data_IF_180585836770
#
_entry.id   IF_180585836770
#
_cell.length_a   1.000
_cell.length_b   1.000
_cell.length_c   1.000
_cell.angle_alpha   90.00
_cell.angle_beta   90.00
_cell.angle_gamma   90.00
#
_symmetry.space_group_name_H-M   'P 1'
#
loop_
_entity.id
_entity.type
_entity.pdbx_description
1 polymer ?
#
# COMPACT_ATOMS: atom_id res chain seq x y z
N UNK A 1 -24.96 7.92 -13.53
CA UNK A 1 -23.79 8.34 -12.21
C UNK A 1 -24.65 8.44 -10.82
N UNK A 2 -24.57 8.02 -9.84
CA UNK A 2 -25.27 7.91 -8.51
C UNK A 2 -24.57 9.77 -7.90
N UNK A 3 -25.28 10.41 -6.89
CA UNK A 3 -24.79 11.30 -6.36
C UNK A 3 -23.35 11.80 -5.78
N UNK A 4 -22.89 10.57 -5.33
CA UNK A 4 -21.32 10.57 -4.71
C UNK A 4 -19.91 11.10 -5.57
N UNK A 5 -20.93 10.49 -7.23
CA UNK A 5 -20.15 10.93 -8.12
C UNK A 5 -20.15 11.99 -8.99
N UNK A 6 -21.22 12.39 -8.44
CA UNK A 6 -21.97 13.74 -9.44
C UNK A 6 -20.83 14.82 -8.31
N UNK A 7 -20.60 14.83 -7.07
CA UNK A 7 -19.73 15.40 -6.57
C UNK A 7 -18.80 15.67 -7.11
N UNK A 8 -17.98 14.27 -7.05
CA UNK A 8 -16.64 14.00 -7.48
C UNK A 8 -16.54 14.83 -8.98
N UNK A 9 -17.59 14.50 -10.02
CA UNK A 9 -17.64 15.30 -11.04
C UNK A 9 -17.20 16.56 -10.99
N UNK A 10 -18.20 17.36 -10.23
CA UNK A 10 -17.90 18.65 -9.94
C UNK A 10 -16.98 19.30 -9.78
N UNK A 11 -16.33 18.71 -8.27
CA UNK A 11 -15.26 19.14 -7.81
C UNK A 11 -13.89 18.77 -8.85
N UNK A 12 -13.70 18.02 -10.05
CA UNK A 12 -12.85 17.86 -11.26
C UNK A 12 -13.43 18.94 -12.10
N UNK A 13 -14.45 19.55 -12.41
CA UNK A 13 -14.95 20.78 -13.13
C UNK A 13 -14.57 21.69 -12.48
N UNK A 14 -13.87 22.02 -11.34
CA UNK A 14 -13.49 23.12 -10.50
C UNK A 14 -12.46 23.41 -10.51
N UNK A 15 -11.56 21.93 -10.36
CA UNK A 15 -10.13 22.02 -10.31
C UNK A 15 -9.86 22.50 -11.98
N UNK A 16 -10.43 22.33 -12.87
CA UNK A 16 -10.56 22.39 -14.17
C UNK A 16 -10.34 23.69 -14.53
N UNK A 17 -11.31 24.66 -14.28
CA UNK A 17 -11.55 25.81 -14.12
C UNK A 17 -10.64 27.03 -13.29
N UNK A 18 -10.23 26.49 -12.25
CA UNK A 18 -9.01 27.54 -11.51
C UNK A 18 -7.78 26.92 -12.36
N UNK A 19 -7.22 25.54 -13.12
CA UNK A 19 -6.62 25.50 -13.66
C UNK A 19 -5.87 26.31 -15.22
N UNK A 20 -7.30 26.18 -15.73
CA UNK A 20 -7.49 27.18 -16.81
C UNK A 20 -6.98 28.33 -16.83
N UNK A 21 -8.32 29.00 -15.81
CA UNK A 21 -7.40 30.40 -15.24
C UNK A 21 -6.49 30.93 -14.68
N UNK A 22 -5.41 30.00 -14.19
CA UNK A 22 -4.16 29.96 -13.71
C UNK A 22 -2.99 30.02 -14.04
N UNK A 23 -3.52 29.31 -16.24
CA UNK A 23 -2.32 28.69 -16.80
C UNK A 23 -1.53 27.24 -15.61
N UNK A 24 -2.72 26.27 -15.25
CA UNK A 24 -1.71 24.98 -14.27
C UNK A 24 -1.96 24.13 -15.41
N UNK A 25 -0.93 23.41 -15.59
CA UNK A 25 -0.86 21.95 -16.00
C UNK A 25 -1.09 20.68 -14.78
N UNK A 26 -2.33 20.56 -15.52
CA UNK A 26 -3.12 18.66 -15.01
C UNK A 26 -3.31 17.95 -16.00
N UNK A 27 -3.29 16.21 -15.18
CA UNK A 27 -3.74 15.27 -16.01
C UNK A 27 -4.56 14.45 -14.98
N UNK A 28 -5.24 13.89 -15.99
CA UNK A 28 -6.18 13.29 -14.92
C UNK A 28 -5.53 11.75 -14.76
N UNK A 29 -5.63 10.99 -13.96
CA UNK A 29 -5.54 9.79 -13.54
C UNK A 29 -5.50 8.69 -14.24
N UNK A 30 -4.71 7.75 -13.95
CA UNK A 30 -4.64 6.50 -15.27
C UNK A 30 -6.11 6.08 -15.03
N UNK A 31 -6.97 5.94 -13.89
CA UNK A 31 -8.21 5.05 -13.58
C UNK A 31 -9.20 6.21 -14.17
N UNK A 32 -9.41 7.32 -14.42
CA UNK A 32 -10.14 8.39 -14.63
C UNK A 32 -10.07 8.57 -16.66
N UNK A 33 -8.42 8.18 -16.93
CA UNK A 33 -8.26 8.39 -18.25
C UNK A 33 -8.66 6.91 -18.66
N UNK A 34 -8.82 5.95 -18.06
CA UNK A 34 -8.91 4.35 -19.06
C UNK A 34 -10.90 4.82 -18.82
N UNK A 35 -11.41 5.15 -17.70
CA UNK A 35 -12.81 5.01 -18.09
C UNK A 35 -13.53 6.32 -19.13
N UNK A 36 -12.45 7.61 -19.38
CA UNK A 36 -12.85 8.24 -20.57
C UNK A 36 -12.76 7.31 -22.03
N UNK A 37 -11.29 6.46 -22.08
CA UNK A 37 -11.03 5.83 -23.05
C UNK A 37 -12.57 5.00 -23.69
N UNK A 38 -12.25 4.24 -22.80
CA UNK A 38 -12.45 2.74 -23.03
C UNK A 38 -14.64 2.43 -22.62
N UNK A 39 -14.68 4.16 -22.31
CA UNK A 39 -16.06 4.20 -21.95
C UNK A 39 -16.88 3.64 -20.82
N UNK A 40 -16.41 3.09 -19.59
CA UNK A 40 -16.42 2.28 -18.55
C UNK A 40 -17.11 3.25 -17.46
N UNK A 41 -17.89 2.75 -16.70
CA UNK A 41 -18.71 3.94 -15.60
C UNK A 41 -17.63 4.26 -15.17
N UNK A 42 -18.44 5.68 -14.82
CA UNK A 42 -17.54 6.52 -13.59
C UNK A 42 -17.19 6.05 -12.20
N UNK A 43 -16.23 5.61 -11.86
CA UNK A 43 -15.74 4.72 -10.95
C UNK A 43 -16.30 4.75 -9.31
N UNK A 44 -16.83 3.91 -8.92
CA UNK A 44 -17.75 3.88 -8.35
C UNK A 44 -17.40 4.26 -6.56
N UNK A 45 -15.69 3.84 -6.12
CA UNK A 45 -15.21 4.22 -4.97
C UNK A 45 -14.92 5.74 -5.17
N UNK A 46 -15.57 6.64 -4.26
CA UNK A 46 -15.59 8.22 -4.26
C UNK A 46 -13.82 8.45 -3.77
N UNK A 47 -12.55 8.03 -3.32
CA UNK A 47 -11.17 7.68 -3.18
C UNK A 47 -10.50 7.89 -4.89
N UNK A 48 -11.50 7.68 -5.65
CA UNK A 48 -10.81 7.45 -7.18
C UNK A 48 -11.13 9.10 -7.86
N UNK A 49 -11.60 9.90 -7.65
CA UNK A 49 -10.95 11.40 -7.41
C UNK A 49 -9.67 11.42 -7.21
N UNK A 50 -8.71 11.93 -9.00
CA UNK A 50 -7.52 11.57 -8.69
C UNK A 50 -7.23 12.19 -10.13
N UNK A 51 -6.35 13.70 -9.46
CA UNK A 51 -5.82 14.63 -10.70
C UNK A 51 -4.06 14.18 -10.43
N UNK A 52 -3.18 14.36 -11.47
CA UNK A 52 -1.72 14.66 -11.69
C UNK A 52 -1.36 15.89 -11.68
N UNK A 53 -0.67 16.06 -11.49
CA UNK A 53 0.39 17.58 -11.40
C UNK A 53 1.67 17.53 -10.80
N UNK A 54 2.37 18.51 -12.39
CA UNK A 54 3.95 18.35 -11.95
C UNK A 54 4.17 19.13 -10.38
N UNK A 55 5.11 18.69 -9.64
CA UNK A 55 5.56 19.47 -7.99
C UNK A 55 5.27 21.16 -8.29
N UNK A 56 5.76 21.90 -9.00
CA UNK A 56 5.53 23.06 -9.15
C UNK A 56 4.23 23.17 -9.38
N UNK A 57 3.64 22.94 -10.29
CA UNK A 57 2.25 23.30 -10.88
C UNK A 57 1.09 22.60 -9.78
N UNK A 58 1.19 21.78 -8.84
CA UNK A 58 0.87 21.75 -7.66
C UNK A 58 0.94 22.55 -6.59
N UNK A 59 2.06 23.18 -6.48
CA UNK A 59 2.03 24.58 -5.23
C UNK A 59 0.94 25.70 -5.96
N UNK A 60 1.65 25.90 -7.73
CA UNK A 60 0.64 27.19 -8.09
C UNK A 60 -0.66 27.16 -7.88
N UNK A 61 -1.03 25.82 -7.94
CA UNK A 61 -2.39 25.72 -7.77
C UNK A 61 -3.09 25.72 -6.35
N UNK A 62 -2.20 24.90 -5.68
CA UNK A 62 -2.33 25.61 -3.89
C UNK A 62 -2.44 27.22 -3.92
N UNK A 63 -1.60 27.75 -4.03
CA UNK A 63 -1.78 29.57 -3.99
C UNK A 63 -2.76 30.05 -4.86
N UNK A 64 -3.21 29.48 -5.71
CA UNK A 64 -4.61 30.12 -6.26
C UNK A 64 -5.48 29.62 -5.76
N UNK A 65 -5.86 28.68 -5.29
CA UNK A 65 -7.14 28.02 -4.36
C UNK A 65 -7.20 29.12 -2.99
N UNK A 66 -5.68 29.44 -2.42
CA UNK A 66 -5.56 30.05 -1.26
C UNK A 66 -5.86 31.42 -1.16
N UNK A 67 -5.50 31.90 -2.72
CA UNK A 67 -5.94 32.90 -3.20
C UNK A 67 -7.22 33.92 -3.69
N UNK A 68 -8.00 33.09 -4.19
CA UNK A 68 -9.39 32.09 -4.42
C UNK A 68 -10.13 31.49 -3.88
N UNK A 69 -10.67 31.58 -2.62
CA UNK A 69 -11.21 30.43 -1.77
C UNK A 69 -12.47 30.37 -2.02
N UNK A 70 -13.00 29.16 -3.06
CA UNK A 70 -14.19 28.95 -3.37
C UNK A 70 -14.96 28.62 -1.59
N UNK A 71 -16.62 29.06 -1.69
CA UNK A 71 -17.37 28.41 -0.81
C UNK A 71 -17.91 27.25 -0.58
N UNK A 72 -17.34 26.83 0.91
CA UNK A 72 -17.85 25.38 0.56
C UNK A 72 -16.67 24.22 0.19
N UNK A 73 -15.94 24.53 0.31
CA UNK A 73 -14.13 24.08 -0.59
C UNK A 73 -13.35 24.40 0.57
N UNK A 74 -12.96 23.05 0.77
CA UNK A 74 -11.60 22.89 1.49
C UNK A 74 -10.53 22.62 0.68
N UNK A 75 -9.14 23.24 1.02
CA UNK A 75 -7.84 22.61 0.56
C UNK A 75 -7.06 22.26 1.79
N UNK A 76 -6.90 21.23 1.53
CA UNK A 76 -5.83 20.32 3.01
C UNK A 76 -4.78 19.76 2.51
N UNK A 77 -3.46 19.61 3.38
CA UNK A 77 -1.90 19.00 2.92
C UNK A 77 -1.16 19.07 3.98
N UNK A 78 -0.07 18.24 4.44
CA UNK A 78 0.67 18.38 5.22
C UNK A 78 1.17 19.82 5.85
N UNK A 79 1.26 20.82 4.99
CA UNK A 79 1.10 22.38 5.18
C UNK A 79 0.05 23.02 5.88
N UNK A 80 -0.70 22.47 5.98
CA UNK A 80 -2.22 23.01 7.01
C UNK A 80 -2.49 21.98 7.66
N UNK A 81 -2.35 20.72 7.84
CA UNK A 81 -3.04 19.37 8.97
C UNK A 81 -2.04 18.89 8.91
N UNK A 82 -1.70 18.97 10.95
CA UNK A 82 -0.51 18.42 11.48
C UNK A 82 -0.86 16.53 11.34
N UNK A 83 -2.19 16.12 10.87
CA UNK A 83 -1.97 14.58 10.88
C UNK A 83 -2.37 13.83 9.61
N UNK A 84 -2.20 14.99 8.31
CA UNK A 84 -2.43 14.95 7.00
C UNK A 84 -1.16 13.74 6.60
N UNK A 85 -1.78 12.37 5.94
CA UNK A 85 -1.16 11.68 5.84
C UNK A 85 -0.16 11.32 4.57
N UNK A 86 0.31 12.24 3.85
CA UNK A 86 1.13 12.49 2.63
C UNK A 86 1.58 13.40 1.88
N UNK A 87 2.44 13.45 1.18
CA UNK A 87 2.21 14.52 0.42
C UNK A 87 1.89 14.68 -0.89
N UNK A 88 0.65 15.39 -1.12
CA UNK A 88 -0.20 15.38 -2.10
C UNK A 88 -1.01 16.79 -1.20
N UNK A 89 -2.19 17.05 -2.03
CA UNK A 89 -3.09 18.37 -1.72
C UNK A 89 -4.32 17.63 -1.74
N UNK A 90 -5.34 17.66 -1.00
CA UNK A 90 -7.24 17.18 -1.50
C UNK A 90 -7.68 18.02 -0.98
N UNK A 91 -8.72 18.46 -2.76
CA UNK A 91 -9.65 19.63 -3.07
C UNK A 91 -10.88 18.86 -2.33
N UNK A 92 -11.38 19.35 -1.41
CA UNK A 92 -12.92 19.11 -0.69
C UNK A 92 -14.27 19.55 -0.49
N UNK A 93 -14.96 19.09 -0.78
CA UNK A 93 -16.63 19.58 -0.48
C UNK A 93 -16.52 19.32 1.00
N UNK A 94 -17.05 20.72 1.78
CA UNK A 94 -17.19 20.72 3.19
C UNK A 94 -18.85 20.24 3.48
N UNK A 95 -19.82 20.33 2.15
CA UNK A 95 -20.96 20.09 2.96
C UNK A 95 -21.41 18.67 2.74
N UNK A 96 -20.62 17.90 2.69
CA UNK A 96 -20.06 16.11 2.53
C UNK A 96 -19.52 15.86 3.45
N UNK A 97 -19.41 13.96 3.48
CA UNK A 97 -18.40 13.64 4.34
C UNK A 97 -18.17 12.48 3.74
N UNK A 98 -16.79 11.95 3.94
CA UNK A 98 -15.92 10.95 3.45
C UNK A 98 -14.56 10.50 4.48
N UNK A 99 -15.01 9.87 5.76
CA UNK A 99 -14.39 9.82 6.64
C UNK A 99 -14.02 7.74 6.80
N UNK A 100 -12.82 7.74 7.24
CA UNK A 100 -12.16 6.23 7.61
C UNK A 100 -12.08 6.54 9.18
N UNK A 101 -13.37 5.53 9.54
CA UNK A 101 -12.95 5.56 11.13
C UNK A 101 -11.86 5.31 12.23
N UNK A 102 -11.00 4.22 10.80
CA UNK A 102 -9.63 3.65 11.23
C UNK A 102 -8.58 4.82 11.73
N UNK A 103 -8.67 6.14 10.56
CA UNK A 103 -7.76 6.90 10.54
C UNK A 103 -8.49 8.28 10.81
N UNK A 104 -9.39 8.63 11.87
CA UNK A 104 -10.62 9.74 11.63
C UNK A 104 -9.63 11.14 11.74
N UNK A 105 -8.65 11.02 11.93
CA UNK A 105 -8.01 12.58 12.03
C UNK A 105 -7.27 12.66 10.79
N UNK A 106 -6.93 12.13 10.10
CA UNK A 106 -6.53 12.22 8.44
C UNK A 106 -6.68 12.96 8.16
N UNK A 107 -7.87 13.57 8.37
CA UNK A 107 -8.23 14.99 7.24
C UNK A 107 -8.94 15.91 8.58
N UNK A 108 -9.16 17.18 8.26
CA UNK A 108 -9.25 18.23 9.35
C UNK A 108 -10.86 18.40 8.84
N UNK A 109 -10.75 18.30 7.05
CA UNK A 109 -12.02 18.70 6.27
C UNK A 109 -12.88 17.02 5.86
N UNK A 110 -12.85 15.61 6.29
CA UNK A 110 -13.25 14.62 6.29
C UNK A 110 -14.45 14.70 5.05
N UNK A 111 -14.12 15.34 3.73
CA UNK A 111 -15.37 15.45 3.36
C UNK A 111 -15.06 14.35 1.68
N UNK A 112 -16.01 14.47 0.66
CA UNK A 112 -15.80 13.91 -0.67
C UNK A 112 -14.71 14.53 -1.52
N UNK A 113 -13.75 14.31 -2.06
CA UNK A 113 -12.80 15.28 -2.11
C UNK A 113 -12.42 14.67 -3.63
N UNK A 114 -10.91 15.59 -4.06
CA UNK A 114 -10.07 14.88 -5.26
C UNK A 114 -8.88 15.06 -4.73
N UNK A 115 -8.07 13.99 -5.13
CA UNK A 115 -6.69 14.44 -4.85
C UNK A 115 -5.80 14.83 -5.74
N UNK A 116 -4.79 15.23 -5.33
CA UNK A 116 -3.95 16.03 -6.17
C UNK A 116 -2.90 15.51 -6.06
N UNK A 117 -2.62 14.74 -6.98
CA UNK A 117 -1.15 13.47 -6.42
C UNK A 117 0.26 14.43 -7.42
N UNK A 118 1.36 15.09 -6.89
CA UNK A 118 2.30 15.13 -7.22
C UNK A 118 3.30 14.21 -8.20
N UNK A 119 3.44 14.92 -9.72
CA UNK A 119 4.52 14.53 -10.26
C UNK A 119 5.76 14.45 -9.96
N UNK A 120 6.55 13.60 -9.17
CA UNK A 120 7.85 13.99 -8.50
C UNK A 120 8.59 13.56 -9.44
N UNK A 121 9.75 14.69 -9.74
CA UNK A 121 10.98 14.87 -10.27
C UNK A 121 12.04 14.30 -9.85
N UNK A 122 13.16 13.53 -10.22
CA UNK A 122 14.05 12.69 -9.47
C UNK A 122 15.23 14.26 -9.06
N UNK A 123 14.69 14.79 -8.00
CA UNK A 123 15.52 16.37 -8.35
C UNK A 123 16.40 16.00 -6.95
N UNK A 124 16.41 15.40 -5.87
CA UNK A 124 17.69 14.72 -5.38
C UNK A 124 18.46 13.50 -5.66
N UNK A 125 19.81 13.88 -5.78
CA UNK A 125 20.65 12.11 -5.95
C UNK A 125 21.57 11.97 -4.32
N UNK A 126 21.80 10.56 -4.23
CA UNK A 126 22.50 10.23 -3.01
C UNK A 126 22.17 10.47 -1.68
N UNK A 127 22.73 11.30 -0.64
CA UNK A 127 22.34 11.31 0.35
C UNK A 127 21.15 12.26 0.95
N UNK A 128 20.72 13.19 0.13
CA UNK A 128 19.56 13.98 1.01
C UNK A 128 18.55 12.98 -0.17
N UNK A 129 18.31 12.52 -0.91
CA UNK A 129 17.59 11.38 -1.59
C UNK A 129 17.08 10.55 -0.23
N UNK A 130 17.81 9.88 0.07
CA UNK A 130 18.07 8.75 1.75
C UNK A 130 17.35 9.74 2.74
N UNK A 131 17.40 10.61 2.72
CA UNK A 131 17.39 11.16 4.15
C UNK A 131 15.84 12.05 3.87
N UNK A 132 15.54 12.50 3.03
CA UNK A 132 14.04 13.07 2.46
C UNK A 132 13.17 11.68 2.34
N UNK A 133 13.22 10.54 1.32
CA UNK A 133 12.86 9.11 2.16
C UNK A 133 12.17 8.70 3.43
N UNK A 134 13.35 8.67 4.10
CA UNK A 134 13.62 8.84 5.37
C UNK A 134 12.81 8.92 6.22
N UNK A 135 12.63 10.72 6.22
CA UNK A 135 11.70 11.35 6.72
C UNK A 135 9.82 11.34 6.61
N UNK A 136 9.89 11.09 5.28
CA UNK A 136 8.24 10.64 4.77
C UNK A 136 8.46 9.40 5.12
N UNK A 137 9.24 8.40 5.48
CA UNK A 137 8.80 7.07 5.73
C UNK A 137 8.58 7.65 7.36
N UNK A 138 9.54 7.94 8.01
CA UNK A 138 8.85 8.23 9.56
C UNK A 138 7.46 8.88 9.81
N UNK A 139 7.52 10.05 8.80
CA UNK A 139 5.89 10.42 9.11
C UNK A 139 4.57 9.74 9.01
N UNK A 140 4.97 9.30 7.77
CA UNK A 140 3.68 8.18 7.55
C UNK A 140 3.72 6.85 8.24
N UNK A 141 4.72 6.44 9.52
CA UNK A 141 4.65 5.48 10.35
C UNK A 141 4.36 6.14 11.81
N UNK A 142 4.11 7.62 11.89
CA UNK A 142 3.75 8.33 13.13
C UNK A 142 1.93 8.71 12.95
N UNK A 143 1.45 9.06 11.74
CA UNK A 143 0.24 9.28 11.43
C UNK A 143 -0.29 8.02 11.84
N UNK A 144 -1.84 8.05 12.02
CA UNK A 144 -2.73 7.29 13.24
C UNK A 144 -3.25 6.02 11.76
N UNK A 145 -2.56 5.89 11.03
CA UNK A 145 -2.81 4.41 10.14
C UNK A 145 -1.79 3.29 10.60
N UNK A 146 -2.66 2.54 10.50
CA UNK A 146 -2.05 0.83 10.55
C UNK A 146 -0.36 1.20 10.02
N UNK A 147 0.66 1.03 11.36
CA UNK A 147 1.92 1.29 10.72
C UNK A 147 1.94 -0.35 10.77
N UNK A 148 2.13 -1.03 9.57
CA UNK A 148 2.88 -2.13 8.94
C UNK A 148 4.81 -2.48 9.51
N UNK A 149 5.04 -1.98 10.87
CA UNK A 149 5.97 -1.87 11.28
C UNK A 149 6.79 -3.58 10.90
N UNK A 150 7.56 -3.82 10.09
CA UNK A 150 8.86 -4.57 10.26
C UNK A 150 9.90 -3.74 9.95
N UNK A 151 11.14 -4.12 10.68
CA UNK A 151 12.74 -3.76 10.46
C UNK A 151 13.00 -2.51 11.40
N UNK A 152 14.23 -2.51 11.42
CA UNK A 152 14.79 -1.54 12.53
C UNK A 152 15.00 -0.29 11.46
N UNK A 153 15.35 -0.11 10.31
CA UNK A 153 15.42 1.01 10.09
C UNK A 153 13.74 2.12 9.83
N UNK A 154 12.62 1.22 9.73
CA UNK A 154 11.97 1.95 9.80
C UNK A 154 11.14 2.35 11.29
N UNK A 155 11.74 1.76 12.01
CA UNK A 155 11.77 1.85 13.83
C UNK A 155 12.45 3.24 14.33
N UNK A 156 13.54 3.12 13.67
CA UNK A 156 14.62 4.55 13.37
C UNK A 156 14.36 5.76 12.92
N UNK A 157 13.39 5.57 11.63
CA UNK A 157 12.57 6.59 11.56
C UNK A 157 11.44 7.31 11.49
N UNK A 158 11.02 6.23 12.55
CA UNK A 158 9.68 6.39 13.45
C UNK A 158 9.84 7.19 14.71
N UNK A 159 11.16 6.80 14.86
CA UNK A 159 11.23 7.18 16.14
C UNK A 159 11.64 8.71 16.31
N UNK A 160 12.97 9.16 15.25
CA UNK A 160 13.44 10.31 14.84
C UNK A 160 12.37 11.48 14.59
N UNK A 161 11.13 11.05 13.66
CA UNK A 161 10.23 11.86 13.12
C UNK A 161 9.08 12.38 14.71
N UNK A 162 9.12 10.79 15.46
CA UNK A 162 8.08 11.23 16.92
C UNK A 162 8.47 12.38 17.77
N UNK A 163 10.33 12.34 17.97
CA UNK A 163 10.94 12.93 18.79
C UNK A 163 10.93 14.41 18.36
N UNK A 164 10.95 14.72 17.06
CA UNK A 164 11.06 16.24 16.29
C UNK A 164 9.73 16.46 16.22
N UNK A 165 8.78 15.65 16.20
CA UNK A 165 7.55 16.37 16.52
C UNK A 165 7.03 17.02 17.54
N UNK A 166 7.51 16.56 19.14
CA UNK A 166 7.62 16.38 20.57
C UNK A 166 8.17 17.87 20.48
N UNK A 167 9.74 18.19 19.99
CA UNK A 167 10.82 19.23 20.45
C UNK A 167 10.05 20.36 19.69
N UNK A 168 9.35 20.38 18.37
CA UNK A 168 9.31 21.50 17.52
C UNK A 168 7.49 21.66 17.54
N UNK A 169 7.03 20.78 17.63
CA UNK A 169 5.19 20.62 17.40
C UNK A 169 5.55 19.87 15.96
N UNK A 170 4.21 19.10 15.88
CA UNK A 170 4.40 18.10 14.52
C UNK A 170 3.69 19.21 13.32
N UNK A 171 2.74 20.26 13.67
CA UNK A 171 2.46 20.60 12.50
C UNK A 171 3.80 21.56 12.17
N UNK A 172 4.61 21.72 12.84
CA UNK A 172 5.69 22.75 11.94
C UNK A 172 6.65 21.23 11.30
N UNK A 173 6.34 20.18 11.56
CA UNK A 173 7.43 19.06 11.43
C UNK A 173 6.74 18.79 9.91
N UNK A 174 5.60 18.59 9.80
CA UNK A 174 4.59 18.36 8.82
C UNK A 174 5.30 19.19 7.63
N UNK A 175 4.83 20.45 8.01
CA UNK A 175 5.33 21.96 7.51
C UNK A 175 6.52 21.76 6.65
N UNK A 176 7.71 21.51 7.31
CA UNK A 176 9.03 21.50 6.97
C UNK A 176 9.80 20.47 5.80
N UNK A 177 8.58 18.82 6.05
CA UNK A 177 8.75 18.01 4.86
C UNK A 177 8.21 18.10 3.88
N UNK A 178 6.84 18.84 4.27
CA UNK A 178 5.77 19.35 3.42
C UNK A 178 6.91 20.08 1.82
N UNK A 179 7.66 21.36 2.74
CA UNK A 179 8.31 21.72 2.10
C UNK A 179 9.78 21.43 1.50
N UNK A 180 10.45 20.82 2.14
CA UNK A 180 11.72 20.10 1.50
C UNK A 180 11.17 18.83 0.35
N UNK A 181 9.87 18.09 0.47
CA UNK A 181 9.93 17.76 -0.72
C UNK A 181 9.72 18.54 -2.20
N UNK A 182 8.41 19.92 -1.60
CA UNK A 182 8.19 20.30 -2.93
C UNK A 182 9.74 20.92 -3.50
N UNK A 183 10.83 21.85 -2.55
CA UNK A 183 12.15 21.90 -3.33
C UNK A 183 12.69 20.91 -4.37
N UNK A 184 12.56 19.71 -3.33
CA UNK A 184 13.67 18.38 -3.74
C UNK A 184 13.00 17.34 -5.04
N UNK A 185 11.60 17.94 -5.40
CA UNK A 185 10.96 16.96 -6.16
C UNK A 185 10.47 18.05 -7.67
N UNK A 186 11.05 19.18 -7.46
CA UNK A 186 10.75 20.21 -8.79
C UNK A 186 11.98 20.56 -9.15
N UNK A 187 12.49 19.43 -10.78
CA UNK A 187 13.06 19.64 -11.73
C UNK A 187 12.53 20.05 -13.07
N UNK A 188 12.27 21.16 -13.80
CA UNK A 188 11.91 21.10 -15.19
C UNK A 188 12.51 20.49 -15.90
N UNK A 189 13.85 20.55 -15.50
CA UNK A 189 14.62 19.33 -16.98
C UNK A 189 14.65 17.76 -16.36
N UNK A 190 13.90 17.34 -16.02
CA UNK A 190 13.87 16.15 -14.93
C UNK A 190 13.28 14.90 -16.37
N UNK A 191 13.86 13.81 -16.78
CA UNK A 191 14.02 13.14 -17.27
C UNK A 191 12.87 11.41 -17.18
N UNK A 192 12.37 11.57 -16.03
CA UNK A 192 11.94 11.09 -15.85
C UNK A 192 10.79 11.51 -14.35
N UNK A 193 9.32 10.81 -14.26
CA UNK A 193 8.92 11.78 -12.91
C UNK A 193 8.21 10.48 -12.27
N UNK A 194 7.91 10.43 -10.53
CA UNK A 194 7.71 9.28 -10.23
C UNK A 194 6.43 9.91 -9.61
N UNK A 195 5.28 8.51 -9.45
CA UNK A 195 4.00 8.88 -9.07
C UNK A 195 4.09 7.99 -7.40
N UNK A 196 4.15 8.48 -6.48
CA UNK A 196 4.11 7.76 -5.03
C UNK A 196 2.76 7.66 -4.51
N UNK A 197 2.04 6.41 -4.32
CA UNK A 197 0.83 5.95 -4.11
C UNK A 197 1.59 4.91 -2.57
N UNK A 198 1.17 5.52 -1.78
CA UNK A 198 1.76 4.59 -0.66
C UNK A 198 3.07 3.92 -0.64
N UNK A 199 2.47 2.02 -0.81
CA UNK A 199 4.12 1.66 -0.81
C UNK A 199 4.07 1.80 -2.43
N UNK A 200 3.51 1.87 -3.93
CA UNK A 200 3.24 1.84 -4.75
C UNK A 200 4.58 2.86 -5.80
N UNK A 201 5.28 2.73 -6.57
CA UNK A 201 5.94 3.66 -7.29
C UNK A 201 5.80 3.30 -8.37
N UNK A 202 5.34 4.33 -9.41
CA UNK A 202 5.28 3.99 -10.76
C UNK A 202 5.75 5.54 -11.57
N UNK A 203 6.51 5.01 -12.35
CA UNK A 203 8.13 5.88 -12.88
C UNK A 203 7.43 6.06 -14.42
N UNK A 204 7.51 7.07 -14.48
CA UNK A 204 6.79 7.71 -16.07
C UNK A 204 7.79 8.73 -16.78
N UNK A 205 8.01 8.90 -18.35
CA UNK A 205 9.21 9.07 -18.81
C UNK A 205 8.24 10.41 -18.80
N UNK A 206 9.55 11.42 -18.75
CA UNK A 206 8.89 13.17 -18.83
C UNK A 206 8.65 13.54 -19.94
N UNK A 207 8.69 12.98 -21.19
CA UNK A 207 8.14 13.41 -22.65
C UNK A 207 6.73 12.86 -22.58
N UNK A 208 6.30 11.93 -21.67
CA UNK A 208 4.94 12.18 -21.54
C UNK A 208 4.00 13.03 -21.07
N UNK A 209 4.39 13.93 -20.20
CA UNK A 209 3.93 14.70 -20.07
C UNK A 209 4.28 16.21 -20.35
N UNK A 210 4.49 16.36 -21.99
CA UNK A 210 5.01 17.60 -22.62
C UNK A 210 3.99 18.30 -23.45
N UNK A 211 3.17 17.01 -23.92
CA UNK A 211 2.06 17.30 -24.81
C UNK A 211 0.90 16.79 -24.25
N UNK A 212 -0.87 17.74 -24.06
CA UNK A 212 -1.78 17.17 -22.94
C UNK A 212 -2.59 17.11 -24.62
N UNK A 213 -3.72 16.19 -24.13
CA UNK A 213 -4.98 16.45 -25.37
C UNK A 213 -6.18 16.42 -24.27
N UNK A 214 -6.83 16.77 -24.89
CA UNK A 214 -8.74 16.66 -23.89
C UNK A 214 -9.43 15.37 -24.65
N UNK A 215 -10.06 14.88 -23.30
CA UNK A 215 -10.74 13.52 -23.25
C UNK A 215 -12.34 14.16 -22.81
N UNK A 216 -13.23 13.69 -22.89
CA UNK A 216 -14.60 13.65 -22.44
C UNK A 216 -14.48 12.51 -21.27
N UNK A 217 -15.52 12.46 -20.13
CA UNK A 217 -15.67 11.75 -19.02
C UNK A 217 -17.13 12.92 -18.80
N UNK A 218 -18.13 11.77 -18.98
CA UNK A 218 -19.26 12.19 -18.23
C UNK A 218 -19.85 13.61 -18.93
N UNK A 219 -19.64 13.89 -20.07
CA UNK A 219 -19.87 15.21 -20.76
C UNK A 219 -18.97 16.31 -20.72
N UNK A 220 -17.87 16.08 -19.94
CA UNK A 220 -17.08 17.19 -19.57
C UNK A 220 -15.83 16.78 -19.95
N UNK A 221 -15.06 17.89 -20.65
CA UNK A 221 -13.78 17.85 -21.23
C UNK A 221 -12.84 18.26 -20.37
N UNK A 222 -11.79 17.20 -20.24
CA UNK A 222 -10.35 17.17 -19.16
C UNK A 222 -9.57 16.62 -20.09
N UNK A 223 -8.22 17.45 -19.26
CA UNK A 223 -6.37 17.35 -19.90
C UNK A 223 -6.10 15.74 -19.24
N UNK A 224 -5.46 15.11 -20.30
CA UNK A 224 -4.75 13.86 -20.00
C UNK A 224 -3.30 13.99 -21.15
N UNK A 225 -2.29 13.28 -20.77
CA UNK A 225 -1.24 12.54 -21.80
C UNK A 225 -1.47 12.60 -23.41
N UNK A 226 -0.88 13.00 -24.15
CA UNK A 226 -1.20 12.85 -25.28
C UNK A 226 -1.10 11.27 -26.08
N UNK A 227 -0.03 10.41 -25.55
CA UNK A 227 0.11 9.57 -25.49
C UNK A 227 -0.91 8.51 -24.51
N UNK A 228 -1.84 8.18 -24.63
CA UNK A 228 -2.52 7.67 -24.05
C UNK A 228 -2.86 6.17 -23.84
N UNK A 229 -1.98 5.55 -24.70
CA UNK A 229 -2.07 3.86 -24.81
C UNK A 229 -0.13 3.97 -23.73
N UNK A 230 0.74 4.54 -23.93
CA UNK A 230 2.07 4.66 -23.54
C UNK A 230 1.63 4.89 -22.14
N UNK A 231 0.46 6.06 -21.47
CA UNK A 231 0.02 6.57 -20.16
C UNK A 231 -0.48 5.50 -19.49
N UNK A 232 -1.72 4.63 -20.06
CA UNK A 232 -2.35 3.53 -19.23
C UNK A 232 -1.32 1.93 -19.62
N UNK A 233 -0.47 1.70 -20.65
CA UNK A 233 0.45 0.72 -20.41
C UNK A 233 1.15 0.42 -19.78
N UNK A 234 1.92 1.72 -19.51
CA UNK A 234 2.58 1.64 -17.85
C UNK A 234 2.07 1.91 -16.58
N UNK A 235 0.66 2.37 -16.52
CA UNK A 235 0.15 2.35 -15.29
C UNK A 235 -0.53 0.95 -14.93
N UNK A 236 -0.80 0.14 -16.24
CA UNK A 236 -1.52 -1.05 -16.11
C UNK A 236 -1.19 -2.54 -16.46
N UNK A 237 -0.23 -2.12 -17.65
CA UNK A 237 0.61 -3.45 -18.65
C UNK A 237 -0.17 -3.00 -19.95
N UNK A 238 -0.57 -4.00 -20.61
CA UNK A 238 -0.60 -3.87 -22.16
C UNK A 238 -1.93 -4.36 -21.96
N UNK A 239 -2.66 -5.19 -21.49
CA UNK A 239 -3.73 -5.94 -21.17
C UNK A 239 -4.56 -4.87 -20.35
N UNK A 240 -4.20 -3.51 -20.48
CA UNK A 240 -5.43 -2.49 -19.96
C UNK A 240 -6.82 -2.67 -20.21
N UNK A 241 -6.88 -2.57 -21.59
CA UNK A 241 -8.08 -2.64 -21.88
C UNK A 241 -9.34 -3.93 -21.35
N UNK A 242 -8.76 -4.77 -20.98
CA UNK A 242 -9.81 -5.83 -20.43
C UNK A 242 -9.98 -5.74 -18.82
N UNK A 243 -9.68 -4.14 -18.04
CA UNK A 243 -9.33 -4.23 -16.94
C UNK A 243 -11.32 -3.47 -16.88
N UNK A 244 -12.27 -4.12 -16.28
CA UNK A 244 -13.65 -3.67 -15.74
C UNK A 244 -13.30 -2.78 -14.57
N UNK A 245 -14.39 -2.06 -14.06
CA UNK A 245 -14.61 -1.29 -12.72
C UNK A 245 -15.09 -2.37 -11.60
N UNK A 246 -14.91 -2.34 -10.92
CA UNK A 246 -14.95 -3.04 -9.35
C UNK A 246 -16.32 -2.57 -9.04
N UNK A 247 -16.94 -3.73 -8.43
CA UNK A 247 -18.03 -3.40 -7.52
C UNK A 247 -16.97 -2.96 -6.08
N UNK A 248 -17.57 -1.57 -5.71
CA UNK A 248 -17.26 -0.73 -4.95
C UNK A 248 -18.34 -1.14 -3.60
N UNK A 249 -18.01 -1.94 -2.97
CA UNK A 249 -18.73 -1.80 -1.28
C UNK A 249 -17.73 -0.85 -0.81
N UNK A 250 -18.60 -0.27 0.38
CA UNK A 250 -18.66 1.12 0.80
C UNK A 250 -17.73 0.01 2.08
N UNK A 251 -16.86 0.39 2.51
CA UNK A 251 -15.87 -0.25 3.71
C UNK A 251 -16.90 0.07 5.30
N UNK A 252 -17.19 -1.26 6.22
CA UNK A 252 -17.72 -0.96 7.02
C UNK A 252 -17.65 0.13 8.40
N UNK A 253 -15.99 0.32 8.16
CA UNK A 253 -15.47 1.56 8.68
C UNK A 253 -15.25 2.69 7.89
N UNK A 254 -16.33 2.98 7.26
CA UNK A 254 -16.12 4.68 6.21
C UNK A 254 -17.90 4.58 6.25
N UNK A 255 -17.68 6.24 6.61
CA UNK A 255 -18.88 7.32 6.76
C UNK A 255 -18.50 7.83 5.15
N UNK A 256 -19.82 7.70 4.34
CA UNK A 256 -19.63 8.39 2.97
C UNK A 256 -20.98 8.90 2.61
N UNK A 257 -21.45 10.54 2.46
CA UNK A 257 -22.46 10.81 2.25
C UNK A 257 -22.19 12.07 1.47
N UNK A 258 -23.09 12.50 0.46
CA UNK A 258 -23.52 13.40 -0.43
C UNK A 258 -24.43 14.39 -0.09
N UNK A 259 -25.25 13.76 1.02
CA UNK A 259 -26.31 14.96 1.56
C UNK A 259 -26.32 15.18 3.19
N UNK A 260 -24.92 14.96 3.59
CA UNK A 260 -25.05 15.20 4.85
C UNK A 260 -23.53 16.04 5.19
N UNK A 261 -23.21 17.28 5.62
CA UNK A 261 -22.18 17.64 5.94
C UNK A 261 -21.07 16.95 7.41
N UNK A 262 -19.66 16.72 6.90
CA UNK A 262 -19.26 16.30 8.11
C UNK A 262 -19.38 17.10 9.56
N UNK A 263 -19.63 18.49 9.32
CA UNK A 263 -20.41 19.29 10.51
C UNK A 263 -21.27 19.21 10.92
N UNK A 264 -22.80 19.05 9.89
CA UNK A 264 -23.32 18.29 10.80
C UNK A 264 -23.56 16.59 11.77
N UNK A 265 -22.81 15.92 11.34
CA UNK A 265 -22.28 14.56 12.02
C UNK A 265 -21.33 14.94 13.01
N UNK A 266 -20.52 16.17 12.97
CA UNK A 266 -19.85 16.62 14.47
C UNK A 266 -21.12 17.18 15.39
N UNK A 267 -22.00 17.77 15.15
CA UNK A 267 -22.94 18.43 15.95
C UNK A 267 -23.88 17.12 16.65
N UNK A 268 -24.19 16.69 15.61
CA UNK A 268 -24.67 14.98 16.51
C UNK A 268 -24.13 14.16 16.88
N UNK A 269 -23.17 13.92 17.51
CA UNK A 269 -22.05 13.32 17.82
C UNK A 269 -21.19 13.90 18.86
N UNK A 270 -21.35 14.98 19.02
CA UNK A 270 -20.85 15.69 20.20
C UNK A 270 -19.38 15.81 19.91
N UNK A 271 -18.64 15.48 20.98
CA UNK A 271 -17.39 15.90 21.17
C UNK A 271 -16.40 15.11 19.75
N UNK A 272 -16.08 15.34 18.75
CA UNK A 272 -15.32 14.89 17.98
C UNK A 272 -14.02 14.30 18.64
N UNK A 273 -13.17 15.23 19.36
CA UNK A 273 -12.20 14.35 20.18
C UNK A 273 -12.50 13.35 20.94
N UNK A 274 -13.62 13.27 22.13
CA UNK A 274 -13.86 12.11 22.62
C UNK A 274 -14.27 11.03 21.90
N UNK A 275 -14.62 10.81 20.38
CA UNK A 275 -15.14 10.12 19.58
C UNK A 275 -14.21 9.66 18.92
N UNK A 276 -12.89 10.36 18.37
CA UNK A 276 -11.94 10.13 17.79
C UNK A 276 -10.76 9.19 19.06
N UNK A 277 -10.66 9.51 20.28
CA UNK A 277 -9.90 9.11 21.40
C UNK A 277 -10.36 7.75 21.92
N UNK A 278 -11.73 7.10 21.64
CA UNK A 278 -12.35 6.06 22.02
C UNK A 278 -12.26 5.23 20.79
N UNK A 279 -12.64 5.91 19.41
CA UNK A 279 -12.36 4.87 17.95
C UNK A 279 -10.42 4.83 18.44
N UNK A 280 -9.74 5.61 18.32
CA UNK A 280 -8.24 4.81 18.66
C UNK A 280 -7.92 3.92 19.82
N UNK A 281 -8.59 4.01 20.72
CA UNK A 281 -8.37 2.83 22.04
C UNK A 281 -9.31 1.64 20.84
N UNK A 282 -10.26 1.84 20.50
CA UNK A 282 -11.12 0.59 20.22
C UNK A 282 -9.77 -0.68 19.08
N UNK A 283 -9.53 0.55 18.50
CA UNK A 283 -8.50 0.44 16.62
C UNK A 283 -7.30 -0.64 17.37
N UNK A 284 -6.27 0.24 18.60
CA UNK A 284 -5.47 -0.13 19.43
C UNK A 284 -5.87 -1.91 19.87
N UNK A 285 -6.69 -1.79 20.78
CA UNK A 285 -7.32 -3.03 21.04
C UNK A 285 -7.80 -4.21 20.05
N UNK A 286 -8.46 -4.15 18.82
CA UNK A 286 -8.46 -4.63 17.89
C UNK A 286 -6.94 -5.67 16.93
N UNK A 287 -5.49 -4.28 17.18
CA UNK A 287 -4.28 -4.88 16.31
C UNK A 287 -3.84 -5.36 17.37
N UNK A 288 -4.23 -5.48 18.86
CA UNK A 288 -3.21 -6.36 19.96
C UNK A 288 -4.01 -7.92 19.79
N UNK A 289 -5.33 -7.80 19.74
CA UNK A 289 -5.92 -8.91 19.01
C UNK A 289 -5.57 -9.95 18.55
N UNK A 290 -5.27 -9.13 17.09
CA UNK A 290 -4.77 -9.56 15.62
C UNK A 290 -3.77 -10.20 15.79
N UNK A 291 -2.78 -9.64 16.55
CA UNK A 291 -1.71 -10.20 16.95
C UNK A 291 -1.15 -11.31 17.60
N UNK A 292 -2.58 -11.71 18.51
CA UNK A 292 -2.33 -12.77 19.53
C UNK A 292 -3.45 -13.93 18.30
N UNK A 293 -4.20 -13.89 17.43
CA UNK A 293 -4.32 -14.60 16.95
C UNK A 293 -3.66 -15.06 15.84
N UNK A 294 -2.60 -14.10 15.07
CA UNK A 294 -1.70 -14.39 13.87
C UNK A 294 -0.79 -15.41 14.86
N UNK A 295 -0.64 -15.19 16.17
CA UNK A 295 0.67 -16.35 16.93
C UNK A 295 -0.21 -17.37 17.40
N UNK A 296 -1.30 -17.46 17.70
CA UNK A 296 -2.12 -18.78 17.61
C UNK A 296 -2.24 -19.46 16.33
N UNK A 297 -2.70 -18.68 15.10
CA UNK A 297 -2.76 -19.60 14.03
C UNK A 297 -0.69 -20.16 13.67
N UNK A 298 -0.26 -19.53 13.59
CA UNK A 298 1.24 -19.79 13.87
C UNK A 298 1.74 -21.18 14.14
N UNK A 299 0.86 -21.77 15.73
CA UNK A 299 0.96 -22.12 16.82
C UNK A 299 0.47 -23.25 16.64
N UNK A 300 -1.17 -23.09 15.72
CA UNK A 300 -1.55 -24.39 15.55
C UNK A 300 -0.91 -24.66 14.22
N UNK A 301 -1.03 -24.09 13.12
CA UNK A 301 -0.17 -24.60 12.18
C UNK A 301 1.32 -25.56 12.28
N UNK A 302 1.86 -24.84 13.78
CA UNK A 302 2.99 -26.08 14.19
C UNK A 302 2.47 -27.39 14.71
N UNK A 303 1.41 -27.09 15.07
CA UNK A 303 0.85 -28.14 16.08
C UNK A 303 0.40 -29.15 14.71
N UNK A 304 -0.11 -28.74 13.93
CA UNK A 304 -0.91 -29.61 12.74
C UNK A 304 0.45 -30.30 12.03
N UNK A 305 1.50 -29.87 12.20
CA UNK A 305 2.55 -30.02 11.22
C UNK A 305 3.15 -30.81 12.37
N UNK A 306 3.57 -30.82 13.87
CA UNK A 306 4.16 -32.17 14.54
C UNK A 306 3.20 -33.22 14.31
N UNK A 307 1.57 -33.18 14.00
CA UNK A 307 0.71 -34.63 13.99
C UNK A 307 1.01 -34.94 12.89
N UNK A 308 1.06 -34.28 11.93
CA UNK A 308 1.91 -34.98 10.16
C UNK A 308 3.42 -35.53 10.44
N UNK A 309 4.23 -34.69 11.01
CA UNK A 309 5.12 -35.54 11.11
C UNK A 309 4.63 -36.90 12.35
N UNK A 310 4.51 -37.11 12.51
CA UNK A 310 4.41 -38.26 13.90
C UNK A 310 3.07 -39.25 13.41
N UNK A 311 2.24 -38.67 12.29
CA UNK A 311 1.84 -39.52 11.65
C UNK A 311 2.32 -40.15 10.85
N UNK A 312 3.14 -39.69 9.80
CA UNK A 312 4.22 -40.15 8.87
C UNK A 312 5.47 -40.49 9.61
N UNK A 313 6.20 -40.51 11.06
CA UNK A 313 7.00 -41.03 11.42
C UNK A 313 6.51 -42.59 11.80
N UNK A 314 4.77 -42.79 12.10
CA UNK A 314 4.24 -43.90 12.54
C UNK A 314 3.81 -44.99 11.50
N UNK A 315 3.75 -44.06 10.16
CA UNK A 315 3.90 -45.26 8.92
C UNK A 315 5.08 -45.46 8.08
N UNK A 316 6.56 -45.18 8.66
CA UNK A 316 7.79 -45.97 7.98
C UNK A 316 8.32 -46.53 9.22
N UNK A 317 7.82 -46.51 10.29
CA UNK A 317 7.82 -47.11 11.38
C UNK A 317 7.11 -48.60 10.85
N UNK A 318 6.06 -48.53 10.52
CA UNK A 318 5.04 -50.11 10.15
C UNK A 318 5.84 -50.29 8.77
N UNK A 319 6.65 -49.81 8.14
CA UNK A 319 7.41 -50.22 6.81
C UNK A 319 9.00 -50.48 7.08
N UNK A 320 9.45 -50.66 8.51
CA UNK A 320 10.60 -50.24 8.74
C UNK A 320 11.24 -52.15 8.10
N UNK A 321 10.95 -53.13 8.34
CA UNK A 321 11.42 -54.13 7.73
C UNK A 321 11.39 -53.87 6.49
N UNK A 322 10.48 -53.17 5.61
CA UNK A 322 10.46 -53.49 4.27
C UNK A 322 11.71 -52.54 3.66
N UNK A 323 11.57 -51.65 4.67
CA UNK A 323 12.71 -49.97 4.34
C UNK A 323 14.35 -50.96 4.39
N UNK A 324 14.33 -51.84 5.21
CA UNK A 324 15.64 -52.66 5.67
C UNK A 324 15.67 -53.94 4.67
N UNK A 325 14.79 -54.74 4.21
CA UNK A 325 15.37 -55.64 3.15
C UNK A 325 15.75 -54.75 1.47
N UNK A 326 14.96 -53.52 1.50
CA UNK A 326 15.73 -52.84 0.13
C UNK A 326 16.93 -52.37 0.51
N UNK A 327 17.35 -51.97 1.80
CA UNK A 327 18.85 -51.18 1.81
C UNK A 327 19.73 -52.51 1.99
N UNK A 328 19.54 -53.02 2.30
CA UNK A 328 19.89 -54.72 2.21
C UNK A 328 20.43 -55.19 0.55
N UNK A 329 19.88 -55.05 0.27
CA UNK A 329 19.53 -55.45 -1.22
C UNK A 329 20.05 -54.43 -2.37
N UNK A 330 20.15 -53.14 -1.69
CA UNK A 330 21.09 -51.78 -2.15
C UNK A 330 19.99 -51.42 -3.36
N UNK A 331 18.85 -51.55 -3.11
CA UNK A 331 17.95 -51.28 -4.19
C UNK A 331 17.53 -49.53 -4.09
N UNK A 332 18.64 -48.45 -4.29
CA UNK A 332 18.50 -47.32 -3.58
C UNK A 332 17.36 -46.64 -5.01
N UNK A 333 16.50 -47.30 -5.91
CA UNK A 333 15.81 -46.36 -7.01
C UNK A 333 13.86 -46.82 -6.14
N UNK A 334 14.23 -47.87 -5.55
CA UNK A 334 12.41 -47.88 -5.44
C UNK A 334 13.26 -47.51 -3.75
N UNK A 335 13.89 -47.39 -2.85
CA UNK A 335 13.91 -46.58 -1.93
C UNK A 335 13.78 -45.02 -2.32
N UNK A 336 14.59 -44.46 -2.85
CA UNK A 336 14.01 -43.21 -3.30
C UNK A 336 12.28 -43.30 -3.61
N UNK A 337 12.27 -43.63 -4.02
CA UNK A 337 10.42 -43.78 -4.34
C UNK A 337 9.79 -43.55 -3.33
N UNK A 338 10.05 -44.74 -2.29
CA UNK A 338 9.53 -44.55 -1.07
C UNK A 338 9.93 -43.66 0.03
N UNK A 339 10.88 -42.95 0.15
CA UNK A 339 11.64 -41.80 1.08
C UNK A 339 10.76 -40.59 0.52
N UNK A 340 9.87 -39.96 -0.99
CA UNK A 340 9.31 -39.53 -1.46
C UNK A 340 8.64 -38.02 -0.61
N UNK A 341 7.89 -38.82 0.57
CA UNK A 341 6.79 -38.14 1.26
C UNK A 341 7.94 -37.97 2.34
N UNK A 342 9.15 -38.41 3.40
CA UNK A 342 10.27 -38.15 3.91
C UNK A 342 11.28 -37.02 3.77
N UNK A 343 11.23 -37.06 2.35
CA UNK A 343 11.93 -35.87 1.98
C UNK A 343 11.21 -34.08 1.81
N UNK A 344 9.62 -34.78 1.47
CA UNK A 344 9.06 -33.53 1.99
C UNK A 344 8.86 -33.22 2.91
N UNK A 345 8.40 -34.04 3.86
CA UNK A 345 8.47 -34.01 5.33
C UNK A 345 9.72 -33.14 6.34
N UNK A 346 10.94 -33.94 5.82
CA UNK A 346 12.36 -33.38 6.32
C UNK A 346 12.68 -32.07 5.77
N UNK A 347 12.29 -31.56 4.48
CA UNK A 347 12.71 -30.06 3.70
C UNK A 347 11.38 -28.78 4.54
N UNK A 348 10.36 -28.95 5.22
CA UNK A 348 9.65 -28.51 6.15
C UNK A 348 9.87 -28.35 7.34
N UNK A 349 10.70 -29.38 8.06
CA UNK A 349 11.06 -29.79 8.90
C UNK A 349 12.51 -28.37 9.31
N UNK A 350 13.23 -28.61 8.26
CA UNK A 350 14.62 -27.91 7.87
C UNK A 350 14.36 -26.14 8.02
N UNK A 351 13.17 -26.48 7.28
CA UNK A 351 12.13 -24.80 7.12
C UNK A 351 12.06 -24.06 8.65
N UNK A 352 11.98 -24.62 9.41
CA UNK A 352 11.72 -24.65 11.24
C UNK A 352 13.09 -24.61 11.80
N UNK A 353 13.85 -25.12 11.11
CA UNK A 353 15.68 -25.33 11.70
C UNK A 353 15.40 -26.77 12.46
N UNK A 354 14.42 -27.99 12.37
CA UNK A 354 14.40 -29.14 13.09
C UNK A 354 14.28 -29.84 11.50
N UNK A 355 15.07 -31.23 12.92
CA UNK A 355 15.26 -32.57 12.09
C UNK A 355 13.86 -33.63 12.08
N UNK A 356 13.29 -34.16 10.35
CA UNK A 356 12.27 -35.21 11.00
C UNK A 356 13.30 -36.31 11.33
N UNK A 357 13.06 -37.00 12.52
CA UNK A 357 14.13 -38.05 13.09
C UNK A 357 12.97 -38.93 14.10
N UNK A 358 12.15 -39.09 13.49
CA UNK A 358 10.98 -40.26 14.19
C UNK A 358 11.88 -41.07 14.87
N UNK A 359 12.32 -42.01 13.70
CA UNK A 359 13.08 -42.97 13.94
C UNK A 359 14.94 -42.95 13.79
N UNK A 360 15.75 -43.11 14.32
CA UNK A 360 17.10 -43.03 13.98
C UNK A 360 17.58 -43.93 13.08
N UNK A 361 16.99 -44.86 12.44
CA UNK A 361 17.69 -46.46 11.85
C UNK A 361 16.87 -45.69 10.67
N UNK A 362 15.58 -45.01 10.31
CA UNK A 362 15.54 -44.95 9.19
C UNK A 362 16.23 -43.44 8.44
N UNK A 363 16.41 -42.70 9.57
CA UNK A 363 17.20 -41.41 9.06
C UNK A 363 18.31 -41.76 8.69
N UNK A 364 19.17 -42.94 9.21
CA UNK A 364 20.82 -42.85 8.67
C UNK A 364 20.69 -43.81 7.41
N UNK A 365 19.54 -44.67 7.46
CA UNK A 365 19.09 -45.39 6.04
C UNK A 365 18.83 -44.40 4.97
N UNK A 366 18.21 -42.64 5.46
CA UNK A 366 17.69 -42.08 4.40
C UNK A 366 18.60 -40.73 3.99
N UNK A 367 19.85 -40.46 4.85
CA UNK A 367 20.76 -40.15 4.81
C UNK A 367 21.83 -40.71 3.64
N UNK A 368 21.81 -41.89 3.71
CA UNK A 368 22.92 -42.94 2.32
C UNK A 368 22.00 -42.65 1.65
N UNK A 369 20.99 -42.94 1.34
CA UNK A 369 19.82 -43.26 -0.19
C UNK A 369 20.34 -41.30 -0.53
N UNK A 370 20.38 -40.50 0.04
CA UNK A 370 20.29 -38.78 -0.30
C UNK A 370 21.76 -38.74 -0.66
N UNK A 371 22.82 -39.33 -0.80
CA UNK A 371 24.10 -39.49 -0.56
C UNK A 371 24.24 -40.65 -1.80
N UNK A 372 23.84 -41.49 -2.23
CA UNK A 372 23.51 -42.40 -3.54
C UNK A 372 22.65 -41.50 -4.60
N UNK A 373 21.96 -41.13 -4.11
CA UNK A 373 20.84 -40.39 -5.21
C UNK A 373 21.45 -39.06 -5.54
N UNK A 374 22.37 -39.05 -5.50
CA UNK A 374 23.35 -37.21 -5.79
C UNK A 374 22.65 -36.03 -5.04
N UNK A 375 21.38 -36.41 -3.92
CA UNK A 375 20.76 -35.00 -3.21
C UNK A 375 22.09 -34.21 -2.07
N UNK A 376 23.14 -34.22 -2.46
CA UNK A 376 24.01 -33.91 -1.32
C UNK A 376 23.60 -32.34 -1.08
N UNK A 377 23.04 -31.26 -1.59
CA UNK A 377 22.52 -29.91 -0.97
C UNK A 377 21.35 -30.46 -0.01
N UNK A 378 20.73 -31.18 0.05
CA UNK A 378 19.52 -31.78 1.32
C UNK A 378 20.23 -32.19 2.23
N UNK A 379 21.57 -33.15 2.39
CA UNK A 379 22.24 -33.79 3.57
C UNK A 379 23.05 -32.88 4.24
N UNK A 380 24.15 -32.00 3.09
CA UNK A 380 24.55 -30.84 4.09
C UNK A 380 23.52 -29.80 4.66
N UNK A 381 22.51 -29.19 4.63
CA UNK A 381 21.52 -28.69 5.35
C UNK A 381 21.10 -29.49 6.91
N UNK A 382 21.10 -30.98 6.81
CA UNK A 382 20.45 -31.66 8.05
C UNK A 382 22.27 -31.94 8.48
N UNK A 383 23.30 -31.95 8.17
CA UNK A 383 24.46 -32.08 8.51
C UNK A 383 24.81 -31.08 9.35
N UNK A 384 24.15 -30.11 8.94
CA UNK A 384 24.21 -28.24 10.02
C UNK A 384 23.60 -28.45 11.42
N UNK A 385 22.31 -29.17 11.33
CA UNK A 385 21.84 -29.21 12.44
C UNK A 385 21.69 -30.50 13.88
N UNK A 386 22.63 -31.44 13.10
CA UNK A 386 23.48 -32.50 13.60
C UNK A 386 24.63 -32.28 13.88
#
# INVERSE_FOLDING_TARGET
MNRKQKVILSLLKEIDEICRKNNIEYYLSPRLTLCAVEGLPFPQNPYFGVVLMKTAEMERFRQAVENDPREKRALESMKTHKYFPGFYLRYENTDTVCLNLDCPREYAYPGLGITIYPLRANGDSGMKKRWSTFEEKGWLENIDQPADEKGFKTFCSKMLIKLRCQLTGRQWTARKIYEDLCRSQQDPAASKYSLKRKKQVTVYPAKLFEKTQTVELEGEKFQVPKNIKKYLTISYGSGYRQIREPKYSVPGQSIISARVSYAELWKEWGSFDRFVKERLKSVRKVRKSRKMKDYFEESWDYVEFCGKRMNLGISYERKKDYILNLYKNEDYVTLEKVFRPYFKMMQKSLEKGEIFAEDEEILDIYIDVLEKTGKTEQKEKIGILI
#
